data_IF_163758568645
#
_entry.id   IF_163758568645
#
_cell.length_a   1.000
_cell.length_b   1.000
_cell.length_c   1.000
_cell.angle_alpha   90.00
_cell.angle_beta   90.00
_cell.angle_gamma   90.00
#
_symmetry.space_group_name_H-M   'P 1'
#
loop_
_entity.id
_entity.type
_entity.pdbx_description
1 polymer ?
#
# COMPACT_ATOMS: atom_id res chain seq x y z
N UNK A 1 4.58 8.21 18.49
CA UNK A 1 5.72 6.92 17.68
C UNK A 1 6.85 7.73 16.73
N UNK A 2 7.75 7.86 17.10
CA UNK A 2 8.61 8.99 16.10
C UNK A 2 9.72 8.16 15.34
N UNK A 3 9.01 8.40 14.12
CA UNK A 3 9.96 7.78 12.78
C UNK A 3 11.68 7.96 13.19
N UNK A 4 11.79 6.52 13.58
CA UNK A 4 14.21 6.82 13.25
C UNK A 4 14.24 7.04 11.70
N UNK A 5 14.81 8.37 12.25
CA UNK A 5 15.28 8.28 10.72
C UNK A 5 16.57 7.82 10.01
N UNK A 6 17.26 6.52 10.96
CA UNK A 6 18.16 5.43 10.73
C UNK A 6 17.58 4.21 9.74
N UNK A 7 16.04 4.80 9.69
CA UNK A 7 15.60 3.63 8.86
C UNK A 7 15.81 4.10 7.58
N UNK A 8 16.04 5.64 7.18
CA UNK A 8 16.11 5.33 5.50
C UNK A 8 17.89 5.62 5.23
N UNK A 9 18.55 5.19 6.23
CA UNK A 9 19.93 5.16 5.89
C UNK A 9 20.56 3.30 5.61
N UNK A 10 20.85 3.36 4.41
CA UNK A 10 21.40 1.25 4.33
C UNK A 10 22.65 1.35 5.62
N UNK A 11 22.27 0.28 6.18
CA UNK A 11 23.02 -0.47 6.98
C UNK A 11 23.92 -1.05 6.36
N UNK A 12 24.80 -0.47 5.48
CA UNK A 12 26.31 -0.52 5.05
C UNK A 12 27.53 -0.92 5.71
N UNK A 13 28.78 -1.30 6.00
CA UNK A 13 29.74 -0.86 6.47
C UNK A 13 30.41 0.11 5.97
N UNK A 14 30.63 0.32 5.35
CA UNK A 14 30.93 2.06 5.13
C UNK A 14 29.96 3.36 5.85
N UNK A 15 29.11 2.98 6.53
CA UNK A 15 27.96 4.06 7.66
C UNK A 15 28.45 5.19 8.37
N UNK A 16 29.58 4.81 8.59
CA UNK A 16 30.37 5.92 9.72
C UNK A 16 30.46 7.45 9.02
N UNK A 17 30.53 7.08 7.82
CA UNK A 17 30.74 8.85 7.29
C UNK A 17 29.64 9.37 6.03
N UNK A 18 28.60 8.51 5.65
CA UNK A 18 27.33 8.82 4.83
C UNK A 18 26.51 9.97 5.49
N UNK A 19 26.84 11.07 4.90
CA UNK A 19 25.70 12.35 5.08
C UNK A 19 24.24 12.54 4.41
N UNK A 20 24.77 11.67 3.23
CA UNK A 20 23.49 12.05 2.59
C UNK A 20 23.02 10.71 1.38
N UNK A 21 21.75 10.17 1.28
CA UNK A 21 22.07 9.48 0.49
C UNK A 21 20.30 9.50 -0.18
N UNK A 22 20.37 9.05 -1.45
CA UNK A 22 19.31 8.95 -2.21
C UNK A 22 18.03 8.01 -2.07
N UNK A 23 17.01 8.81 -1.98
CA UNK A 23 15.63 7.96 -1.24
C UNK A 23 14.52 8.31 -2.60
N UNK A 24 14.24 7.21 -2.71
CA UNK A 24 13.16 7.29 -4.13
C UNK A 24 11.46 6.94 -3.26
N UNK A 25 10.14 7.37 -3.66
CA UNK A 25 8.94 7.05 -2.87
C UNK A 25 8.32 5.63 -2.47
N UNK A 26 9.51 4.91 -2.72
CA UNK A 26 9.11 3.64 -2.17
C UNK A 26 9.95 3.09 -1.14
N UNK A 27 11.31 3.79 -0.72
CA UNK A 27 11.73 3.88 0.38
C UNK A 27 11.20 4.63 1.37
N UNK A 28 10.63 5.64 1.54
CA UNK A 28 9.89 6.22 2.26
C UNK A 28 8.83 5.76 2.82
N UNK A 29 7.93 5.14 1.91
CA UNK A 29 6.74 4.50 2.30
C UNK A 29 7.00 2.96 3.11
N UNK A 30 7.78 2.30 2.81
CA UNK A 30 8.47 1.30 3.51
C UNK A 30 8.70 1.69 4.73
N UNK A 31 9.63 2.47 4.71
CA UNK A 31 10.76 3.13 6.01
C UNK A 31 9.33 3.58 7.06
N UNK A 32 7.91 4.48 6.84
CA UNK A 32 7.04 4.44 6.84
C UNK A 32 6.22 3.35 7.64
N UNK A 33 6.18 2.39 7.05
CA UNK A 33 5.44 1.18 6.87
C UNK A 33 5.88 0.51 8.26
N UNK A 34 7.12 0.49 8.05
CA UNK A 34 8.28 -0.52 9.12
C UNK A 34 8.61 0.48 10.41
N UNK A 35 8.18 1.88 10.14
CA UNK A 35 7.60 2.81 12.08
C UNK A 35 6.72 2.58 12.58
N UNK A 36 5.48 2.04 11.44
CA UNK A 36 4.24 2.18 11.68
C UNK A 36 4.10 0.50 12.30
N UNK A 37 4.80 -0.28 11.99
CA UNK A 37 4.78 -1.80 12.49
C UNK A 37 3.37 -2.20 13.40
N UNK A 38 4.08 -1.49 15.07
CA UNK A 38 3.20 -2.16 15.81
C UNK A 38 1.52 -1.99 15.61
N UNK A 39 1.42 -0.39 15.01
CA UNK A 39 -0.02 -0.51 14.73
C UNK A 39 -0.86 -1.24 13.81
N UNK A 40 0.38 -2.36 13.56
CA UNK A 40 -0.74 -3.24 11.93
C UNK A 40 -1.14 -2.09 10.57
N UNK A 41 -0.36 -1.17 10.41
CA UNK A 41 -0.45 -0.21 9.50
C UNK A 41 -0.50 -0.85 7.88
N UNK A 42 -1.15 -1.23 7.11
CA UNK A 42 -1.09 -1.11 5.85
C UNK A 42 -1.35 -0.14 4.74
N UNK A 43 -0.38 0.06 3.64
CA UNK A 43 -0.10 1.23 2.52
C UNK A 43 -0.41 0.58 1.24
N UNK A 44 -1.37 0.92 0.56
CA UNK A 44 -1.72 0.53 -0.44
C UNK A 44 -1.36 1.57 -1.30
N UNK A 45 -0.47 1.37 -2.79
CA UNK A 45 0.25 2.70 -3.73
C UNK A 45 -0.83 1.99 -5.26
N UNK A 46 -1.09 2.62 -5.62
CA UNK A 46 -2.21 2.92 -6.61
C UNK A 46 -1.23 3.97 -7.86
N UNK A 47 -1.36 2.42 -8.88
CA UNK A 47 -0.95 3.41 -10.39
C UNK A 47 -1.99 3.11 -11.52
N UNK A 48 -2.50 4.48 -11.75
CA UNK A 48 -3.36 4.89 -12.66
C UNK A 48 -2.98 5.00 -13.81
N UNK A 49 -3.49 4.64 -14.95
CA UNK A 49 -3.19 4.44 -16.39
C UNK A 49 -2.97 5.76 -16.62
N UNK A 50 -2.61 6.47 -17.43
CA UNK A 50 -2.57 7.81 -17.44
C UNK A 50 -3.38 8.22 -18.79
N UNK A 51 -3.43 7.51 -19.80
CA UNK A 51 -4.52 7.95 -21.06
C UNK A 51 -5.22 6.90 -21.83
N UNK A 52 -6.50 6.07 -21.21
CA UNK A 52 -6.85 5.60 -22.73
C UNK A 52 -8.84 5.58 -21.75
N UNK A 53 -9.38 6.32 -22.70
CA UNK A 53 -10.65 6.15 -22.41
C UNK A 53 -10.92 4.58 -22.05
N UNK A 54 -10.29 4.05 -22.46
CA UNK A 54 -11.01 1.91 -22.29
C UNK A 54 -10.71 1.76 -20.55
N UNK A 55 -9.66 2.53 -19.82
CA UNK A 55 -8.88 2.70 -18.76
C UNK A 55 -9.82 3.34 -17.85
N UNK A 56 -10.41 4.60 -18.36
CA UNK A 56 -11.78 5.33 -17.49
C UNK A 56 -12.77 3.75 -17.10
N UNK A 57 -13.09 3.76 -18.10
CA UNK A 57 -14.43 2.34 -18.30
C UNK A 57 -14.06 1.37 -17.28
N UNK A 58 -12.68 0.84 -17.08
CA UNK A 58 -12.09 -0.33 -16.26
C UNK A 58 -12.35 0.36 -14.93
N UNK A 59 -12.03 1.67 -14.32
CA UNK A 59 -11.87 2.18 -13.37
C UNK A 59 -13.25 2.32 -13.14
N UNK A 60 -14.13 3.04 -13.42
CA UNK A 60 -15.74 2.98 -13.01
C UNK A 60 -15.81 1.77 -12.65
N UNK A 61 -15.70 0.73 -12.88
CA UNK A 61 -16.10 -0.83 -13.29
C UNK A 61 -15.50 -1.47 -12.07
N UNK A 62 -14.31 -1.23 -11.60
CA UNK A 62 -13.62 -1.22 -10.26
C UNK A 62 -14.53 -0.31 -8.76
N UNK A 63 -14.79 0.83 -9.62
CA UNK A 63 -15.33 1.59 -7.90
C UNK A 63 -16.50 1.16 -8.03
N UNK A 64 -17.71 0.50 -9.00
CA UNK A 64 -18.68 0.03 -8.76
C UNK A 64 -18.83 -1.48 -8.04
N UNK A 65 -17.36 -1.59 -8.62
CA UNK A 65 -17.55 -3.42 -8.00
C UNK A 65 -16.95 -2.87 -5.92
N UNK A 66 -16.03 -2.33 -5.80
CA UNK A 66 -15.78 -1.93 -4.51
C UNK A 66 -17.06 -1.18 -3.68
N UNK A 67 -17.94 -0.74 -4.44
CA UNK A 67 -18.75 0.18 -3.55
C UNK A 67 -20.30 -1.77 -3.56
N UNK A 68 -20.22 -2.23 -4.09
CA UNK A 68 -20.89 -3.43 -4.19
C UNK A 68 -20.52 -4.41 -3.14
N UNK A 69 -19.43 -4.66 -2.94
CA UNK A 69 -18.31 -5.44 -1.56
C UNK A 69 -18.50 -4.46 -0.48
N UNK A 70 -19.02 -3.43 -0.29
CA UNK A 70 -18.99 -2.58 1.19
C UNK A 70 -17.70 -1.61 1.10
N UNK A 71 -16.52 -1.54 0.30
CA UNK A 71 -15.98 -0.97 0.54
C UNK A 71 -15.74 0.56 0.05
N UNK A 72 -17.18 1.32 0.44
CA UNK A 72 -17.29 2.41 -0.34
C UNK A 72 -16.59 3.80 0.48
N UNK A 73 -15.86 3.75 1.33
CA UNK A 73 -15.07 4.88 1.43
C UNK A 73 -13.66 4.73 0.31
N UNK A 74 -13.25 3.41 -0.16
CA UNK A 74 -12.19 3.09 -0.82
C UNK A 74 -12.44 3.13 -2.02
N UNK A 75 -13.78 2.62 -2.65
CA UNK A 75 -14.26 3.17 -3.91
C UNK A 75 -14.44 4.82 -3.88
N UNK A 76 -15.08 5.73 -3.27
CA UNK A 76 -14.73 6.90 -3.19
C UNK A 76 -13.16 7.34 -3.29
N UNK A 77 -11.70 7.08 -2.57
CA UNK A 77 -10.71 7.53 -2.93
C UNK A 77 -10.38 6.53 -4.32
N UNK A 78 -10.67 6.00 -4.06
CA UNK A 78 -10.08 5.15 -6.19
C UNK A 78 -10.54 6.10 -7.19
N UNK A 79 -12.04 6.50 -6.84
CA UNK A 79 -12.85 7.60 -7.74
C UNK A 79 -11.48 8.70 -8.05
N UNK A 80 -11.48 9.17 -6.93
CA UNK A 80 -10.53 10.64 -6.39
C UNK A 80 -8.94 10.09 -7.47
N UNK A 81 -8.87 9.31 -7.94
CA UNK A 81 -7.02 8.89 -8.08
C UNK A 81 -6.31 9.14 -6.69
N UNK A 82 -6.59 8.16 -5.85
CA UNK A 82 -5.54 8.60 -4.71
C UNK A 82 -4.93 7.50 -4.73
N UNK A 83 -3.81 8.38 -4.99
CA UNK A 83 -2.55 7.51 -5.11
C UNK A 83 -1.81 6.14 -3.96
N UNK A 84 -2.17 7.09 -2.57
CA UNK A 84 -2.00 6.08 -1.20
C UNK A 84 -3.07 5.65 -0.79
N UNK A 85 -3.42 4.63 -0.21
CA UNK A 85 -4.18 4.45 0.80
C UNK A 85 -3.85 4.12 1.91
N UNK A 86 -4.22 4.14 3.07
CA UNK A 86 -3.68 3.70 4.31
C UNK A 86 -4.90 2.94 5.30
N UNK A 87 -4.19 2.15 5.60
CA UNK A 87 -5.67 1.03 6.51
C UNK A 87 -4.89 0.15 8.22
N UNK A 88 -5.71 1.35 8.97
CA UNK A 88 -5.40 0.52 10.46
C UNK A 88 -5.78 -0.66 10.93
N UNK A 89 -7.21 -1.10 9.46
CA UNK A 89 -7.30 -2.51 10.30
C UNK A 89 -6.84 -3.39 9.24
N UNK A 90 -6.32 -4.92 9.30
CA UNK A 90 -5.18 -5.55 8.68
C UNK A 90 -6.57 -6.19 7.82
N UNK A 91 -7.60 -6.88 8.21
CA UNK A 91 -8.75 -7.71 7.37
C UNK A 91 -9.29 -6.50 6.48
N UNK A 92 -8.94 -5.14 6.67
CA UNK A 92 -9.68 -4.27 5.33
C UNK A 92 -9.15 -3.69 4.57
N UNK A 93 -7.77 -3.89 4.78
CA UNK A 93 -6.85 -3.47 3.91
C UNK A 93 -6.55 -4.88 2.96
N UNK A 94 -6.77 -6.08 3.41
CA UNK A 94 -6.86 -7.45 2.70
C UNK A 94 -7.49 -7.89 1.66
N UNK A 95 -8.72 -7.46 2.09
CA UNK A 95 -10.01 -7.36 1.47
C UNK A 95 -9.82 -6.00 0.30
N UNK A 96 -9.33 -5.24 0.30
CA UNK A 96 -9.12 -4.14 -0.06
C UNK A 96 -8.37 -4.62 -1.31
N UNK A 97 -7.02 -4.92 -1.21
CA UNK A 97 -5.90 -5.30 -1.70
C UNK A 97 -6.57 -6.25 -2.80
N UNK A 98 -7.35 -7.49 -2.59
CA UNK A 98 -7.51 -8.56 -3.43
C UNK A 98 -8.69 -7.94 -4.15
N UNK A 99 -9.50 -7.15 -3.81
CA UNK A 99 -10.77 -6.50 -4.65
C UNK A 99 -9.95 -6.12 -5.97
N UNK A 100 -8.57 -4.94 -5.69
CA UNK A 100 -8.28 -3.89 -6.34
C UNK A 100 -7.31 -4.73 -7.37
N UNK A 101 -6.37 -5.81 -6.92
CA UNK A 101 -5.78 -6.85 -7.65
C UNK A 101 -6.48 -8.04 -8.85
N UNK A 102 -7.88 -8.22 -8.34
CA UNK A 102 -8.44 -9.15 -9.30
C UNK A 102 -8.94 -8.82 -10.48
N UNK A 103 -8.88 -6.99 -10.56
CA UNK A 103 -9.19 -6.20 -11.64
C UNK A 103 -8.38 -5.84 -11.77
N UNK A 104 -6.74 -6.08 -12.56
CA UNK A 104 -5.38 -5.86 -13.06
C UNK A 104 -5.50 -4.72 -14.21
N UNK A 105 -6.76 -5.05 -14.65
CA UNK A 105 -6.99 -3.98 -16.29
C UNK A 105 -7.08 -3.02 -15.87
N UNK A 106 -7.93 -2.33 -14.72
CA UNK A 106 -7.46 -1.23 -14.23
C UNK A 106 -6.56 0.19 -13.87
N UNK A 107 -6.07 -0.91 -12.48
CA UNK A 107 -5.16 0.19 -11.85
C UNK A 107 -4.04 -1.11 -11.16
N UNK A 108 -2.67 -1.06 -11.36
CA UNK A 108 -2.02 -1.92 -11.01
C UNK A 108 -1.78 -1.30 -9.17
N UNK A 109 -1.81 -2.22 -8.13
CA UNK A 109 -2.08 -2.01 -6.41
C UNK A 109 -0.07 -2.45 -6.05
N UNK A 110 0.53 -1.88 -5.33
CA UNK A 110 1.77 -2.14 -4.32
C UNK A 110 1.48 -2.03 -3.25
N UNK A 111 1.42 -3.49 -2.24
CA UNK A 111 1.31 -3.61 -0.94
C UNK A 111 2.81 -3.03 0.34
N UNK A 112 2.54 -2.03 0.89
CA UNK A 112 4.04 -2.17 2.14
C UNK A 112 2.91 -2.31 3.13
N UNK A 113 3.58 -3.19 4.12
CA UNK A 113 3.48 -3.80 5.38
C UNK A 113 3.94 -3.97 6.15
N UNK A 114 4.42 -3.19 7.43
CA UNK A 114 4.99 -3.67 8.66
C UNK A 114 6.71 -3.73 7.64
N UNK A 115 7.24 -2.59 7.39
CA UNK A 115 8.63 -2.65 6.62
C UNK A 115 8.69 -3.91 5.41
N UNK A 116 8.11 -4.27 4.98
CA UNK A 116 7.56 -5.58 3.97
C UNK A 116 7.08 -4.61 2.65
N UNK A 117 7.50 -5.76 1.37
CA UNK A 117 7.00 -5.20 -0.02
C UNK A 117 6.88 -6.57 -0.45
N UNK A 118 6.20 -6.65 -1.66
CA UNK A 118 5.94 -7.77 -2.56
C UNK A 118 4.99 -8.65 -1.43
N UNK A 119 5.81 -10.10 -2.37
CA UNK A 119 5.02 -11.90 -1.53
C UNK A 119 5.17 -11.84 0.48
N UNK A 120 5.99 -11.23 0.68
CA UNK A 120 6.83 -11.11 2.23
C UNK A 120 5.41 -10.15 2.63
N UNK A 121 5.43 -8.76 2.28
CA UNK A 121 4.29 -7.86 3.03
C UNK A 121 2.66 -9.12 2.96
N UNK A 122 2.26 -9.21 1.48
CA UNK A 122 1.12 -10.13 1.53
C UNK A 122 0.96 -11.15 2.08
N UNK A 123 1.93 -12.17 2.53
CA UNK A 123 1.91 -13.45 3.56
C UNK A 123 1.52 -12.86 4.61
N UNK A 124 2.51 -11.35 5.19
CA UNK A 124 2.37 -11.34 6.58
C UNK A 124 0.97 -10.34 6.96
N UNK A 125 0.30 -9.45 5.63
CA UNK A 125 -0.94 -9.07 5.80
C UNK A 125 -1.86 -9.99 5.87
N UNK A 126 -1.76 -10.76 4.74
CA UNK A 126 -3.12 -12.11 4.88
C UNK A 126 -2.93 -13.44 6.57
N UNK A 127 -1.83 -13.49 7.38
CA UNK A 127 -1.97 -13.86 8.36
C UNK A 127 -2.47 -12.50 9.64
N UNK A 128 -2.22 -11.27 9.15
CA UNK A 128 -2.56 -10.78 10.83
C UNK A 128 -4.42 -10.01 9.96
N UNK A 129 -4.22 -10.55 8.80
CA UNK A 129 -6.18 -10.32 8.46
C UNK A 129 -7.26 -11.34 8.84
N UNK A 130 -6.37 -12.70 8.89
CA UNK A 130 -7.52 -13.74 9.49
C UNK A 130 -7.04 -14.37 11.15
N UNK A 131 -5.88 -13.12 11.42
CA UNK A 131 -5.52 -13.64 13.00
C UNK A 131 -7.04 -13.02 13.78
N UNK A 132 -7.49 -14.23 14.68
CA UNK A 132 -9.12 -14.51 15.84
C UNK A 132 -8.11 -13.45 16.75
N UNK A 133 -8.97 -12.35 16.70
CA UNK A 133 -8.71 -11.59 18.17
C UNK A 133 -8.63 -12.76 19.36
#
# INVERSE_FOLDING_TARGET
MNMNLDTLFPATEEAEDIVVTALNHQDIVLAMSAALASEKVAVLHMLYPRTDARTHRSLDELVDRLHGHGLHQVARLVSQEAHYLVFKEPAKAWKAFNEIRHDSLAIGVHLYYCGLIGEGAERALDIDAHAKD
#
